data_IF_247881624434
#
_entry.id   IF_247881624434
#
_cell.length_a   1.000
_cell.length_b   1.000
_cell.length_c   1.000
_cell.angle_alpha   90.00
_cell.angle_beta   90.00
_cell.angle_gamma   90.00
#
_symmetry.space_group_name_H-M   'P 1'
#
loop_
_entity.id
_entity.type
_entity.pdbx_description
1 polymer ?
#
# COMPACT_ATOMS: atom_id res chain seq x y z
N UNK A 1 -27.27 18.41 -17.95
CA UNK A 1 -26.39 19.10 -16.33
C UNK A 1 -25.09 18.77 -16.79
N UNK A 2 -23.71 19.33 -17.00
CA UNK A 2 -22.50 19.12 -16.54
C UNK A 2 -22.51 18.02 -15.84
N UNK A 3 -21.92 16.77 -16.21
CA UNK A 3 -21.21 15.64 -15.90
C UNK A 3 -19.84 15.87 -14.78
N UNK A 4 -20.19 16.34 -13.59
CA UNK A 4 -18.87 16.02 -12.79
C UNK A 4 -18.36 14.94 -12.78
N UNK A 5 -17.44 15.00 -13.73
CA UNK A 5 -16.30 13.16 -12.94
C UNK A 5 -15.53 13.79 -11.63
N UNK A 6 -16.23 13.16 -10.88
CA UNK A 6 -15.51 13.26 -9.23
C UNK A 6 -14.44 12.30 -10.08
N UNK A 7 -13.44 12.32 -10.43
CA UNK A 7 -12.18 11.61 -9.89
C UNK A 7 -11.82 11.35 -8.40
N UNK A 8 -13.06 10.59 -8.10
CA UNK A 8 -12.47 10.24 -6.57
C UNK A 8 -11.49 9.39 -6.15
N UNK A 9 -10.58 10.37 -6.11
CA UNK A 9 -9.17 9.72 -6.51
C UNK A 9 -8.86 9.73 -4.68
N UNK A 10 -9.11 8.95 -4.17
CA UNK A 10 -9.88 8.88 -2.49
C UNK A 10 -7.68 8.45 -2.39
N UNK A 11 -7.17 8.68 -1.82
CA UNK A 11 -5.53 8.15 -1.72
C UNK A 11 -5.59 6.90 -0.52
N UNK A 12 -5.32 5.88 -0.60
CA UNK A 12 -5.10 4.92 0.34
C UNK A 12 -4.03 5.46 1.26
N UNK A 13 -4.58 5.49 2.83
CA UNK A 13 -3.77 6.02 3.56
C UNK A 13 -2.91 4.30 4.14
N UNK A 14 -1.52 4.71 4.34
CA UNK A 14 -0.49 3.10 4.17
C UNK A 14 -0.02 3.45 5.65
N UNK A 15 0.24 2.32 6.48
CA UNK A 15 0.78 2.37 7.90
C UNK A 15 1.74 1.63 6.94
N UNK A 16 2.91 1.71 7.79
CA UNK A 16 4.64 1.38 7.10
C UNK A 16 5.02 0.97 8.75
N UNK A 17 4.92 -0.27 9.02
CA UNK A 17 5.18 -0.68 10.65
C UNK A 17 6.81 -1.43 9.85
N UNK A 18 7.85 -0.43 10.63
CA UNK A 18 9.07 -0.75 10.18
C UNK A 18 10.29 -0.86 11.49
N UNK A 19 10.65 -1.66 12.08
CA UNK A 19 11.76 -1.70 13.40
C UNK A 19 11.47 -1.03 14.41
N UNK A 20 9.78 -1.13 14.86
CA UNK A 20 9.25 -0.54 15.61
C UNK A 20 9.09 0.82 15.52
N UNK A 21 8.88 1.08 14.32
CA UNK A 21 8.57 2.18 14.33
C UNK A 21 7.36 2.68 13.10
N UNK A 22 5.89 3.23 13.07
CA UNK A 22 4.87 3.54 11.69
C UNK A 22 5.09 4.83 11.76
N UNK A 23 5.15 4.16 10.00
CA UNK A 23 5.10 5.74 9.33
C UNK A 23 3.67 5.78 8.26
N UNK A 24 3.35 6.56 8.40
CA UNK A 24 1.92 6.96 7.00
C UNK A 24 2.37 7.59 6.09
N UNK A 25 2.13 7.21 5.25
CA UNK A 25 2.24 7.73 3.41
C UNK A 25 0.62 7.61 3.08
N UNK A 26 0.22 8.90 2.21
CA UNK A 26 -0.95 8.58 1.05
C UNK A 26 -0.25 7.57 -0.23
N UNK A 27 -0.65 6.36 -0.52
CA UNK A 27 -0.87 5.75 -2.12
C UNK A 27 -1.79 5.73 -3.06
N UNK A 28 -1.73 6.40 -3.83
CA UNK A 28 -2.71 6.34 -5.37
C UNK A 28 -3.23 4.72 -5.25
N UNK A 29 -4.36 4.30 -5.46
CA UNK A 29 -5.23 3.23 -5.36
C UNK A 29 -4.54 2.51 -6.64
N UNK A 30 -3.96 3.45 -7.53
CA UNK A 30 -3.29 2.87 -9.16
C UNK A 30 -1.81 3.10 -9.15
N UNK A 31 -1.58 3.00 -7.78
CA UNK A 31 0.60 2.96 -7.46
C UNK A 31 0.94 1.46 -8.30
N UNK A 32 1.97 1.14 -9.20
CA UNK A 32 2.67 -0.05 -9.44
C UNK A 32 3.35 -0.28 -7.94
N UNK A 33 3.54 -1.74 -8.00
CA UNK A 33 4.79 -2.41 -7.36
C UNK A 33 6.29 -2.04 -7.20
N UNK A 34 6.46 -1.50 -8.26
CA UNK A 34 8.18 -1.03 -8.65
C UNK A 34 8.26 0.44 -8.00
N UNK A 35 6.42 1.44 -8.13
CA UNK A 35 6.75 2.64 -7.11
C UNK A 35 6.47 2.20 -5.85
N UNK A 36 5.70 1.27 -5.32
CA UNK A 36 5.85 1.01 -4.12
C UNK A 36 7.02 0.67 -3.00
N UNK A 37 7.59 -0.16 -3.88
CA UNK A 37 9.29 -0.73 -3.67
C UNK A 37 9.83 0.73 -3.47
N UNK A 38 9.92 1.75 -4.39
CA UNK A 38 10.80 2.47 -4.42
C UNK A 38 10.53 3.57 -3.33
N UNK A 39 9.27 3.51 -2.61
CA UNK A 39 8.63 4.52 -1.91
C UNK A 39 9.34 3.73 -0.17
N UNK A 40 9.46 2.27 -0.39
CA UNK A 40 9.62 1.67 0.65
C UNK A 40 11.13 1.61 1.29
N UNK A 41 11.82 1.46 0.37
CA UNK A 41 13.17 2.13 -0.13
C UNK A 41 14.12 3.07 0.64
N UNK A 42 12.75 4.51 0.61
CA UNK A 42 12.98 5.62 0.87
C UNK A 42 12.52 5.85 2.33
N UNK A 43 11.62 5.58 2.70
CA UNK A 43 10.83 5.38 3.50
C UNK A 43 11.70 4.63 4.71
N UNK A 44 12.11 3.12 4.99
CA UNK A 44 12.88 2.22 5.28
C UNK A 44 13.99 2.44 5.29
N UNK A 45 14.63 3.22 4.81
CA UNK A 45 16.31 4.05 4.25
C UNK A 45 16.85 2.42 4.09
N UNK A 46 16.28 1.91 2.84
CA UNK A 46 17.14 0.45 2.32
C UNK A 46 18.09 1.40 1.57
N UNK A 47 19.27 0.29 1.25
CA UNK A 47 20.05 0.31 0.06
C UNK A 47 19.26 -0.03 -1.03
N UNK A 48 19.99 0.35 -2.32
CA UNK A 48 19.76 0.07 -3.45
C UNK A 48 19.51 -1.41 -3.89
N UNK A 49 20.36 -1.99 -3.23
CA UNK A 49 20.97 -3.64 -2.93
C UNK A 49 20.60 -4.33 -2.21
N UNK A 50 19.85 -3.56 -0.93
CA UNK A 50 19.26 -4.48 0.10
C UNK A 50 17.72 -5.16 -0.45
N UNK A 51 17.68 -6.15 -0.08
CA UNK A 51 16.46 -7.00 -0.71
C UNK A 51 15.66 -7.22 0.80
N UNK A 52 14.05 -6.63 0.44
CA UNK A 52 13.35 -7.05 1.53
C UNK A 52 11.98 -7.59 0.63
N UNK A 53 10.96 -7.99 1.37
CA UNK A 53 9.61 -8.05 1.54
C UNK A 53 8.49 -7.62 1.95
N UNK A 54 7.58 -6.88 1.55
CA UNK A 54 6.45 -6.41 1.92
C UNK A 54 5.39 -7.33 2.20
N UNK A 55 4.80 -7.12 3.38
CA UNK A 55 3.34 -7.65 3.80
C UNK A 55 2.83 -7.14 4.54
N UNK A 56 1.37 -7.46 3.96
CA UNK A 56 -0.09 -6.56 4.26
C UNK A 56 -0.65 -7.06 4.99
N UNK A 57 -1.29 -6.74 6.13
CA UNK A 57 -2.61 -7.29 7.07
C UNK A 57 -3.83 -7.16 6.22
N UNK A 58 -4.30 -8.58 6.09
CA UNK A 58 -5.52 -8.37 5.69
C UNK A 58 -6.74 -8.66 7.14
N UNK A 59 -8.07 -8.63 6.53
CA UNK A 59 -9.31 -8.36 7.53
C UNK A 59 -9.10 -9.82 8.74
N UNK A 60 -8.50 -10.52 8.77
CA UNK A 60 -8.20 -11.43 9.45
C UNK A 60 -7.15 -11.53 10.33
N UNK A 61 -6.31 -10.40 9.97
CA UNK A 61 -5.69 -10.12 10.43
C UNK A 61 -4.05 -11.06 10.29
N UNK A 62 -4.47 -11.64 9.07
CA UNK A 62 -3.21 -12.63 8.67
C UNK A 62 -2.24 -11.99 7.55
N UNK A 63 -0.90 -12.04 7.78
CA UNK A 63 -0.01 -11.49 7.21
C UNK A 63 0.40 -11.99 5.54
N UNK A 64 -0.20 -11.41 4.82
CA UNK A 64 0.00 -11.77 3.54
C UNK A 64 0.90 -10.74 2.46
N UNK A 65 1.77 -11.94 1.20
CA UNK A 65 3.01 -11.04 1.15
C UNK A 65 2.84 -10.40 -0.26
N UNK A 66 3.32 -9.10 -0.33
CA UNK A 66 3.15 -8.72 -2.06
C UNK A 66 4.59 -8.76 -2.71
N UNK A 67 4.46 -9.40 -3.83
CA UNK A 67 5.71 -9.93 -4.14
C UNK A 67 5.08 -9.69 -5.70
N UNK A 68 4.13 -9.33 -6.49
CA UNK A 68 3.56 -8.99 -7.41
C UNK A 68 2.48 -8.11 -7.74
N UNK A 69 2.64 -7.52 -9.23
CA UNK A 69 1.34 -6.58 -8.85
C UNK A 69 0.16 -6.93 -9.13
N UNK A 70 -0.28 -8.47 -9.07
CA UNK A 70 -1.97 -8.85 -8.76
C UNK A 70 -1.75 -9.25 -7.52
N UNK A 71 -1.31 -9.26 -6.18
CA UNK A 71 -1.16 -9.11 -5.20
C UNK A 71 -1.30 -7.83 -4.53
N UNK A 72 -0.54 -6.68 -5.00
CA UNK A 72 -1.26 -5.32 -5.01
C UNK A 72 -2.28 -5.03 -5.73
N UNK A 73 -2.71 -5.25 -6.44
CA UNK A 73 -3.74 -4.71 -7.23
C UNK A 73 -5.10 -5.54 -6.19
N UNK A 74 -4.41 -6.48 -5.68
CA UNK A 74 -5.84 -7.21 -4.60
C UNK A 74 -5.77 -6.85 -2.95
N UNK A 75 -4.82 -6.25 -2.77
CA UNK A 75 -4.92 -5.79 -1.93
C UNK A 75 -5.61 -4.37 -1.40
N UNK A 76 -4.96 -3.65 -2.19
CA UNK A 76 -5.34 -2.59 -3.59
C UNK A 76 -6.89 -2.69 -3.38
N UNK A 77 -7.94 -3.72 -3.90
CA UNK A 77 -9.53 -3.90 -3.98
C UNK A 77 -9.68 -4.42 -2.83
N UNK A 78 -9.08 -5.02 -2.13
CA UNK A 78 -10.11 -5.81 -0.43
C UNK A 78 -9.92 -4.23 0.54
N UNK A 79 -8.80 -3.65 0.43
CA UNK A 79 -8.81 -2.46 1.29
C UNK A 79 -10.30 -1.28 0.82
N UNK A 80 -10.70 -1.30 -0.66
CA UNK A 80 -11.71 -0.36 -0.82
C UNK A 80 -12.96 -0.74 -0.89
N UNK A 81 -13.18 -2.42 -0.56
CA UNK A 81 -14.23 -2.73 -0.79
C UNK A 81 -14.68 -2.90 1.12
N UNK A 82 -13.36 -2.48 1.89
CA UNK A 82 -14.05 -2.35 3.30
C UNK A 82 -14.35 -1.30 4.00
N UNK A 83 -13.86 -0.43 3.03
CA UNK A 83 -13.95 1.39 3.18
C UNK A 83 -13.10 2.16 4.11
N UNK A 84 -12.11 1.08 4.60
CA UNK A 84 -11.77 1.71 5.94
C UNK A 84 -10.44 2.74 5.30
N UNK A 85 -10.21 2.31 3.82
CA UNK A 85 -8.97 3.00 3.08
C UNK A 85 -8.01 3.00 3.57
N UNK A 86 -6.97 1.75 4.06
CA UNK A 86 -6.54 1.57 5.21
C UNK A 86 -5.23 0.64 5.03
N UNK A 87 -4.48 0.66 4.33
CA UNK A 87 -3.88 -0.64 4.38
C UNK A 87 -1.91 -0.33 5.28
N UNK A 88 -2.30 -1.62 5.97
CA UNK A 88 -1.37 -2.15 7.09
C UNK A 88 -0.18 -2.60 6.52
N UNK A 89 1.04 -2.08 6.81
CA UNK A 89 2.58 -2.96 6.02
C UNK A 89 2.81 -3.27 6.67
N UNK A 90 3.78 -4.50 6.82
CA UNK A 90 5.00 -4.77 7.84
C UNK A 90 6.31 -5.20 6.90
#
# INVERSE_FOLDING_TARGET
MPTQLVTDNQEIRAKIAYNGEVLIIYVNPSIKLDELCNEMREICRFTYDQVFTIKWVDEEGDPCTISTQLELDEAIRLCEVNRDHELTIH
#
